data_IF_270190421818
#
_entry.id   IF_270190421818
#
_cell.length_a   1.000
_cell.length_b   1.000
_cell.length_c   1.000
_cell.angle_alpha   90.00
_cell.angle_beta   90.00
_cell.angle_gamma   90.00
#
_symmetry.space_group_name_H-M   'P 1'
#
loop_
_entity.id
_entity.type
_entity.pdbx_description
1 polymer ?
#
# COMPACT_ATOMS: atom_id res chain seq x y z
N UNK A 1 -15.58 -4.19 33.44
CA UNK A 1 -16.66 -4.92 32.61
C UNK A 1 -15.92 -4.93 31.35
N UNK A 2 -16.25 -6.07 30.53
CA UNK A 2 -15.82 -5.71 29.53
C UNK A 2 -16.83 -5.04 28.30
N UNK A 3 -16.03 -4.30 27.88
CA UNK A 3 -16.85 -3.24 26.64
C UNK A 3 -17.58 -3.94 25.25
N UNK A 4 -16.69 -4.45 25.10
CA UNK A 4 -17.44 -5.32 23.79
C UNK A 4 -16.20 -6.59 23.38
N UNK A 5 -17.04 -7.86 22.65
CA UNK A 5 -16.08 -9.01 22.43
C UNK A 5 -14.99 -9.23 21.73
N UNK A 6 -14.94 -8.03 20.79
CA UNK A 6 -13.92 -7.83 19.95
C UNK A 6 -13.00 -6.06 19.88
N UNK A 7 -12.16 -5.84 19.85
CA UNK A 7 -11.84 -5.02 19.24
C UNK A 7 -10.92 -4.94 17.70
N UNK A 8 -11.09 -4.19 17.35
CA UNK A 8 -10.35 -3.83 15.79
C UNK A 8 -9.48 -2.25 16.24
N UNK A 9 -8.34 -3.04 15.90
CA UNK A 9 -7.19 -2.17 15.63
C UNK A 9 -7.05 -1.13 14.59
N UNK A 10 -7.07 -0.31 14.57
CA UNK A 10 -6.85 0.13 12.79
C UNK A 10 -8.19 0.43 12.10
N UNK A 11 -8.75 1.40 11.55
CA UNK A 11 -9.78 1.82 10.55
C UNK A 11 -9.53 1.84 9.02
N UNK A 12 -8.44 1.21 8.26
CA UNK A 12 -7.87 1.14 7.50
C UNK A 12 -8.96 0.06 6.77
N UNK A 13 -8.46 -0.45 5.11
CA UNK A 13 -9.62 -1.56 4.68
C UNK A 13 -9.37 -2.59 5.44
N UNK A 14 -8.55 -3.10 5.59
CA UNK A 14 -8.12 -4.72 6.50
C UNK A 14 -8.96 -4.61 7.83
N UNK A 15 -9.22 -3.61 8.93
CA UNK A 15 -10.18 -3.43 10.07
C UNK A 15 -11.30 -2.76 9.85
N UNK A 16 -11.57 -2.13 8.81
CA UNK A 16 -13.00 -1.87 8.38
C UNK A 16 -13.90 -3.18 7.97
N UNK A 17 -13.41 -3.85 6.99
CA UNK A 17 -13.34 -5.35 6.37
C UNK A 17 -13.61 -6.51 7.53
N UNK A 18 -12.69 -6.57 8.43
CA UNK A 18 -13.13 -7.56 9.65
C UNK A 18 -13.76 -7.05 10.44
N UNK A 19 -13.94 -5.51 10.69
CA UNK A 19 -15.40 -5.19 11.60
C UNK A 19 -16.42 -5.69 10.93
N UNK A 20 -16.47 -5.46 9.54
CA UNK A 20 -17.95 -5.46 8.89
C UNK A 20 -18.21 -7.25 9.22
N UNK A 21 -17.10 -8.06 8.94
CA UNK A 21 -17.06 -9.35 8.90
C UNK A 21 -17.47 -9.95 10.63
N UNK A 22 -16.90 -9.31 11.27
CA UNK A 22 -17.98 -9.85 12.85
C UNK A 22 -18.85 -9.46 12.83
N UNK A 23 -19.55 -7.90 12.84
CA UNK A 23 -20.85 -7.40 12.64
C UNK A 23 -21.64 -8.50 12.12
N UNK A 24 -21.09 -9.17 10.72
CA UNK A 24 -21.95 -9.83 9.86
C UNK A 24 -22.40 -10.99 10.73
N UNK A 25 -21.65 -11.75 11.71
CA UNK A 25 -21.46 -12.89 12.55
C UNK A 25 -22.24 -12.81 13.91
N UNK A 26 -22.71 -11.54 13.86
CA UNK A 26 -23.17 -11.32 15.02
C UNK A 26 -22.45 -11.05 16.41
N UNK A 27 -21.05 -10.47 16.33
CA UNK A 27 -20.03 -10.37 17.50
C UNK A 27 -20.03 -8.81 17.74
N UNK A 28 -20.17 -8.40 18.73
CA UNK A 28 -20.03 -7.12 19.58
C UNK A 28 -18.55 -6.38 19.38
N UNK A 29 -18.31 -5.88 18.42
CA UNK A 29 -16.73 -5.27 17.92
C UNK A 29 -16.94 -3.83 17.91
N UNK A 30 -15.63 -2.94 18.31
CA UNK A 30 -15.58 -1.57 18.04
C UNK A 30 -14.38 -1.42 17.64
N UNK A 31 -14.11 -0.52 16.70
CA UNK A 31 -13.16 -0.28 15.75
C UNK A 31 -12.38 1.05 16.66
N UNK A 32 -10.77 1.17 16.62
CA UNK A 32 -9.95 1.91 17.41
C UNK A 32 -9.64 2.71 16.27
N UNK A 33 -9.25 3.90 15.55
CA UNK A 33 -7.92 4.59 15.01
C UNK A 33 -7.70 5.97 15.72
N UNK A 34 -6.66 5.84 15.39
CA UNK A 34 -6.11 7.02 15.95
C UNK A 34 -5.86 7.89 15.13
N UNK A 35 -6.26 8.40 13.72
CA UNK A 35 -6.68 9.61 13.39
C UNK A 35 -7.72 9.98 13.63
N UNK A 36 -8.23 11.26 12.75
CA UNK A 36 -9.83 12.19 12.63
C UNK A 36 -10.09 11.50 11.77
N UNK A 37 -9.93 10.47 10.92
CA UNK A 37 -10.27 9.76 9.65
C UNK A 37 -9.79 8.25 9.95
N UNK A 38 -10.69 7.77 8.28
CA UNK A 38 -10.49 6.05 8.38
C UNK A 38 -10.01 6.02 7.13
N UNK A 39 -9.73 4.92 6.68
CA UNK A 39 -9.40 4.45 5.38
C UNK A 39 -7.65 4.63 5.01
N UNK A 40 -6.73 4.93 6.76
CA UNK A 40 -5.57 4.37 6.65
C UNK A 40 -4.36 4.96 4.84
N UNK A 41 -3.82 3.87 4.92
CA UNK A 41 -3.19 4.59 3.54
C UNK A 41 -3.93 5.22 2.27
N UNK A 42 -5.50 4.96 2.54
CA UNK A 42 -5.84 5.96 1.56
C UNK A 42 -6.31 7.50 1.93
N UNK A 43 -6.34 8.22 1.33
CA UNK A 43 -6.44 9.59 1.75
C UNK A 43 -7.14 10.65 0.44
N UNK A 44 -8.53 10.99 -0.08
CA UNK A 44 -8.48 11.88 -0.58
C UNK A 44 -8.55 13.13 -0.19
N UNK A 45 -8.27 14.41 -1.39
CA UNK A 45 -8.51 15.73 -0.51
C UNK A 45 -9.44 16.29 -2.12
N UNK A 46 -10.11 17.58 -1.80
CA UNK A 46 -10.92 18.27 -2.58
C UNK A 46 -9.97 19.45 -2.38
N UNK A 47 -9.78 20.06 -3.94
CA UNK A 47 -9.43 21.27 -4.47
C UNK A 47 -10.65 22.28 -4.73
N UNK A 48 -10.50 23.32 -4.47
CA UNK A 48 -11.18 24.66 -5.63
C UNK A 48 -11.82 23.55 -6.68
N UNK A 49 -13.08 23.88 -6.60
CA UNK A 49 -14.11 23.71 -7.76
C UNK A 49 -14.70 22.09 -7.48
N UNK A 50 -14.16 21.27 -6.57
CA UNK A 50 -14.15 19.96 -6.14
C UNK A 50 -13.09 18.60 -6.63
N UNK A 51 -12.25 19.05 -7.37
CA UNK A 51 -11.04 18.65 -8.06
C UNK A 51 -10.92 17.40 -7.11
N UNK A 52 -10.89 16.46 -7.24
CA UNK A 52 -10.46 14.89 -6.14
C UNK A 52 -9.14 15.10 -6.13
N UNK A 53 -8.10 14.84 -5.38
CA UNK A 53 -6.76 14.71 -5.52
C UNK A 53 -6.76 13.31 -4.17
N UNK A 54 -5.92 12.36 -4.53
CA UNK A 54 -5.56 11.25 -4.51
C UNK A 54 -4.71 10.88 -3.69
N UNK A 55 -4.33 11.61 -2.61
CA UNK A 55 -2.73 11.88 -1.96
C UNK A 55 -2.16 9.77 -1.34
N UNK A 56 -3.00 8.67 -1.48
CA UNK A 56 -2.91 7.57 -1.03
C UNK A 56 -3.02 6.78 -2.09
N UNK A 57 -3.13 5.61 -1.91
CA UNK A 57 -3.65 5.24 -2.70
C UNK A 57 -5.17 5.51 -3.67
N UNK A 58 -4.95 4.56 -4.93
CA UNK A 58 -5.95 5.05 -5.72
C UNK A 58 -6.68 4.90 -6.85
N UNK A 59 -5.56 3.47 -7.38
CA UNK A 59 -6.36 2.82 -8.32
C UNK A 59 -6.30 0.83 -7.60
N UNK A 60 -7.21 0.84 -8.50
CA UNK A 60 -7.72 -0.57 -8.57
C UNK A 60 -7.62 -1.55 -9.79
N UNK A 61 -7.74 -2.78 -9.90
CA UNK A 61 -7.94 -3.29 -11.38
C UNK A 61 -8.61 -4.58 -11.91
N UNK A 62 -8.65 -5.41 -12.51
CA UNK A 62 -8.99 -6.78 -12.81
C UNK A 62 -7.66 -7.98 -11.93
N UNK A 63 -8.77 -8.42 -11.26
CA UNK A 63 -8.22 -10.03 -10.15
C UNK A 63 -8.42 -9.17 -8.81
N UNK A 64 -8.83 -7.82 -8.38
CA UNK A 64 -8.92 -7.12 -7.43
C UNK A 64 -10.63 -7.32 -7.09
N UNK A 65 -11.41 -8.16 -7.47
CA UNK A 65 -12.67 -8.36 -7.35
C UNK A 65 -13.10 -8.27 -5.95
N UNK A 66 -12.89 -7.84 -4.69
CA UNK A 66 -13.07 -7.93 -3.29
C UNK A 66 -13.68 -6.20 -3.29
N UNK A 67 -12.54 -5.20 -4.09
CA UNK A 67 -13.11 -3.60 -4.00
C UNK A 67 -13.38 -3.41 -5.14
N UNK A 68 -13.95 -3.88 -6.66
CA UNK A 68 -14.95 -4.07 -7.20
C UNK A 68 -16.40 -4.23 -6.62
N UNK A 69 -16.11 -5.76 -5.72
CA UNK A 69 -17.47 -5.69 -4.62
C UNK A 69 -18.21 -4.45 -3.87
N UNK A 70 -17.32 -3.92 -3.09
CA UNK A 70 -17.28 -3.15 -2.40
C UNK A 70 -17.51 -1.66 -3.11
N UNK A 71 -16.84 -1.14 -4.35
CA UNK A 71 -17.42 0.07 -5.07
C UNK A 71 -19.16 0.08 -5.06
N UNK A 72 -19.62 -1.40 -5.80
CA UNK A 72 -21.19 -1.83 -6.31
C UNK A 72 -21.74 -1.82 -4.95
N UNK A 73 -21.61 -2.26 -3.96
CA UNK A 73 -21.85 -2.08 -2.65
C UNK A 73 -22.34 -0.77 -2.14
N UNK A 74 -21.29 0.31 -2.25
CA UNK A 74 -22.01 1.48 -1.97
C UNK A 74 -22.07 2.20 -2.77
N UNK A 75 -22.13 2.11 -4.27
CA UNK A 75 -22.63 2.90 -5.20
C UNK A 75 -21.47 3.87 -5.94
N UNK A 76 -20.30 3.55 -5.66
CA UNK A 76 -19.17 4.28 -5.87
C UNK A 76 -18.92 3.86 -7.46
N UNK A 77 -18.72 4.83 -8.11
CA UNK A 77 -18.83 5.02 -9.38
C UNK A 77 -16.77 4.95 -9.48
N UNK A 78 -16.63 3.44 -10.64
CA UNK A 78 -15.41 3.75 -11.22
C UNK A 78 -15.24 4.22 -12.77
N UNK A 79 -14.06 4.55 -13.05
CA UNK A 79 -13.80 4.90 -14.35
C UNK A 79 -12.12 4.59 -14.64
N UNK A 80 -12.15 4.58 -15.72
CA UNK A 80 -10.44 4.14 -16.29
C UNK A 80 -9.79 5.35 -15.88
N UNK A 81 -8.46 4.83 -15.59
CA UNK A 81 -7.11 5.88 -16.04
C UNK A 81 -7.26 6.32 -16.98
N UNK A 82 -7.02 7.93 -17.44
CA UNK A 82 -6.83 8.07 -18.81
C UNK A 82 -5.63 7.81 -19.26
N UNK A 83 -5.18 6.92 -20.47
CA UNK A 83 -4.62 6.65 -21.50
C UNK A 83 -4.90 7.04 -22.76
N UNK A 84 -4.84 8.33 -23.10
CA UNK A 84 -4.99 8.95 -24.23
C UNK A 84 -3.72 9.26 -24.97
N UNK A 85 -2.99 8.85 -26.21
CA UNK A 85 -2.51 9.57 -26.70
C UNK A 85 -0.69 8.85 -26.12
N UNK A 86 0.66 9.56 -26.31
CA UNK A 86 1.77 8.76 -26.48
C UNK A 86 2.22 8.94 -25.68
N UNK A 87 2.54 7.41 -24.58
CA UNK A 87 3.45 7.44 -23.54
C UNK A 87 4.42 7.28 -23.97
N UNK A 88 5.70 7.37 -22.71
CA UNK A 88 7.08 7.51 -23.05
C UNK A 88 7.56 6.60 -21.86
N UNK A 89 8.66 5.65 -22.38
CA UNK A 89 9.79 5.22 -21.42
C UNK A 89 11.66 6.17 -21.79
N UNK A 90 12.11 5.93 -21.09
CA UNK A 90 13.30 6.65 -21.01
C UNK A 90 14.04 6.05 -20.22
N UNK A 91 15.19 5.22 -20.96
CA UNK A 91 16.05 4.31 -21.01
C UNK A 91 17.89 4.88 -20.82
N UNK A 92 18.36 5.75 -19.83
CA UNK A 92 19.75 5.86 -20.46
C UNK A 92 19.67 6.93 -20.23
N UNK A 93 18.36 7.71 -19.86
CA UNK A 93 17.95 9.20 -20.39
C UNK A 93 17.19 9.69 -21.72
N UNK A 94 17.46 8.58 -22.62
CA UNK A 94 16.59 8.65 -23.97
C UNK A 94 15.54 7.71 -23.98
N UNK A 95 14.59 8.66 -24.63
CA UNK A 95 13.53 8.09 -25.11
C UNK A 95 13.48 7.02 -25.77
N UNK A 96 12.63 5.88 -25.41
CA UNK A 96 12.36 4.75 -26.55
C UNK A 96 11.19 4.31 -27.15
N UNK A 97 11.32 4.52 -28.34
CA UNK A 97 10.67 3.92 -29.05
C UNK A 97 9.71 2.89 -28.91
N UNK A 98 9.35 2.59 -27.85
CA UNK A 98 8.79 0.29 -27.69
C UNK A 98 9.11 -0.12 -26.66
N UNK A 99 8.77 -1.04 -26.17
CA UNK A 99 9.32 -2.12 -25.08
C UNK A 99 10.43 -2.71 -25.31
N UNK A 100 11.00 -2.16 -24.40
CA UNK A 100 12.71 -2.87 -24.75
C UNK A 100 12.70 -4.39 -24.58
N UNK A 101 13.77 -5.25 -25.70
CA UNK A 101 12.89 -6.66 -25.78
C UNK A 101 14.09 -7.59 -24.49
N UNK A 102 15.11 -6.83 -23.94
CA UNK A 102 15.38 -7.61 -23.10
C UNK A 102 15.09 -7.32 -21.82
N UNK A 103 14.20 -5.92 -21.47
CA UNK A 103 13.34 -6.04 -19.97
C UNK A 103 12.34 -6.59 -20.21
N UNK A 104 11.66 -6.89 -21.59
CA UNK A 104 11.12 -7.81 -21.58
C UNK A 104 11.09 -9.19 -21.35
N UNK A 105 12.41 -10.06 -21.57
CA UNK A 105 12.65 -11.23 -21.39
C UNK A 105 13.33 -11.11 -19.42
N UNK A 106 13.50 -10.11 -19.05
CA UNK A 106 13.88 -9.88 -17.54
C UNK A 106 12.35 -10.40 -17.35
N UNK A 107 11.19 -9.63 -17.60
CA UNK A 107 9.92 -9.28 -16.60
C UNK A 107 9.41 -10.89 -16.60
N UNK A 108 9.32 -11.59 -18.37
CA UNK A 108 9.49 -12.87 -18.51
C UNK A 108 9.88 -13.73 -17.46
N UNK A 109 10.97 -14.20 -16.92
CA UNK A 109 12.25 -14.46 -16.25
C UNK A 109 11.69 -14.52 -14.56
N UNK A 110 10.75 -13.41 -14.58
CA UNK A 110 10.67 -13.31 -12.88
C UNK A 110 9.53 -13.83 -13.02
N UNK A 111 8.36 -13.71 -13.96
CA UNK A 111 6.89 -14.41 -13.98
C UNK A 111 7.03 -15.64 -13.88
N UNK A 112 8.36 -16.54 -14.63
CA UNK A 112 8.64 -18.04 -14.52
C UNK A 112 9.09 -18.59 -13.04
N UNK A 113 9.81 -17.41 -12.59
CA UNK A 113 10.45 -17.43 -11.60
C UNK A 113 9.17 -17.61 -10.20
N UNK A 114 8.29 -16.31 -10.01
CA UNK A 114 7.58 -15.90 -9.09
C UNK A 114 6.48 -16.72 -9.16
N UNK A 115 6.12 -17.81 -10.16
CA UNK A 115 5.02 -19.04 -10.10
C UNK A 115 5.87 -20.66 -9.44
N UNK A 116 7.00 -20.31 -9.11
CA UNK A 116 7.59 -21.44 -8.39
C UNK A 116 7.18 -20.93 -6.53
N UNK A 117 7.21 -19.97 -6.33
CA UNK A 117 7.05 -19.03 -4.75
C UNK A 117 5.63 -19.94 -4.07
N UNK A 118 5.79 -20.56 -3.00
CA UNK A 118 4.67 -21.15 -1.92
C UNK A 118 3.76 -19.43 -1.29
N UNK A 119 2.67 -19.33 -1.88
CA UNK A 119 1.82 -18.04 -1.48
C UNK A 119 1.85 -18.18 0.20
N UNK A 120 1.60 -19.19 0.56
CA UNK A 120 1.09 -19.40 1.87
C UNK A 120 2.37 -19.41 2.71
N UNK A 121 2.98 -20.27 2.20
CA UNK A 121 4.52 -20.33 3.63
C UNK A 121 5.75 -20.37 2.50
N UNK A 122 6.20 -19.11 1.95
CA UNK A 122 7.52 -18.65 1.28
C UNK A 122 8.60 -19.20 1.68
N UNK A 123 8.43 -20.10 3.05
CA UNK A 123 9.48 -20.69 3.46
C UNK A 123 9.59 -21.53 3.01
N UNK A 124 8.52 -22.42 2.42
CA UNK A 124 8.61 -23.53 1.79
C UNK A 124 9.02 -23.54 0.38
N UNK A 125 9.29 -22.30 -0.54
CA UNK A 125 9.76 -22.04 -1.86
C UNK A 125 11.22 -22.86 -1.95
N UNK A 126 10.85 -23.32 -2.88
CA UNK A 126 12.29 -24.27 -3.69
C UNK A 126 14.14 -22.92 -3.63
N UNK A 127 14.40 -22.98 -2.96
CA UNK A 127 15.86 -22.02 -2.51
C UNK A 127 15.67 -20.91 -2.09
N UNK A 128 14.51 -21.02 -1.16
CA UNK A 128 13.86 -19.50 -0.32
C UNK A 128 14.95 -19.18 0.37
N UNK A 129 15.70 -19.67 1.26
CA UNK A 129 16.91 -18.67 1.85
C UNK A 129 17.78 -18.12 1.02
N UNK A 130 18.20 -18.77 -0.16
CA UNK A 130 19.40 -18.23 -1.39
C UNK A 130 18.60 -17.19 -2.07
N UNK A 131 17.30 -17.39 -2.28
CA UNK A 131 16.58 -16.45 -2.86
C UNK A 131 15.90 -15.06 -2.03
N UNK A 132 16.02 -15.21 -0.62
CA UNK A 132 15.60 -14.12 0.17
C UNK A 132 17.16 -13.35 0.33
N UNK A 133 18.68 -14.00 0.23
CA UNK A 133 19.51 -13.99 0.33
C UNK A 133 19.80 -12.51 -0.61
N UNK A 134 19.42 -13.02 -1.92
CA UNK A 134 20.00 -12.26 -3.06
C UNK A 134 19.18 -10.56 -3.19
N UNK A 135 19.29 -9.76 -3.08
CA UNK A 135 18.71 -8.81 -3.65
C UNK A 135 17.84 -8.70 -5.18
N UNK A 136 17.43 -7.78 -5.31
CA UNK A 136 16.70 -7.56 -6.65
C UNK A 136 18.26 -7.07 -7.42
N UNK A 137 18.79 -5.74 -7.04
CA UNK A 137 20.01 -5.16 -7.88
C UNK A 137 21.11 -6.18 -7.77
N UNK A 138 21.66 -6.94 -7.37
CA UNK A 138 22.52 -7.99 -7.49
C UNK A 138 21.92 -8.82 -8.54
N UNK A 139 20.02 -9.52 -8.71
CA UNK A 139 19.82 -10.63 -9.39
C UNK A 139 19.77 -9.73 -11.19
N UNK A 140 19.52 -8.33 -11.05
CA UNK A 140 19.26 -7.87 -12.18
C UNK A 140 21.16 -7.41 -12.79
N UNK A 141 22.01 -6.79 -12.19
CA UNK A 141 23.09 -6.78 -12.80
C UNK A 141 23.85 -8.25 -13.11
N UNK A 142 23.56 -9.22 -12.73
CA UNK A 142 23.74 -10.45 -13.64
C UNK A 142 23.43 -10.92 -14.72
N UNK A 143 22.30 -10.17 -15.30
CA UNK A 143 21.95 -10.41 -16.09
C UNK A 143 21.57 -9.40 -17.31
N UNK A 144 21.38 -8.28 -17.51
CA UNK A 144 21.80 -6.83 -18.14
C UNK A 144 22.61 -5.84 -18.17
N UNK A 145 22.49 -4.54 -18.94
CA UNK A 145 23.47 -3.59 -18.94
C UNK A 145 23.02 -3.06 -17.73
N UNK A 146 23.57 -2.38 -17.30
CA UNK A 146 23.25 -1.14 -16.32
C UNK A 146 22.11 -0.52 -16.48
N UNK A 147 21.62 0.05 -17.77
CA UNK A 147 20.45 1.30 -18.08
C UNK A 147 19.10 0.29 -17.71
N UNK A 148 19.61 -0.67 -18.64
CA UNK A 148 18.49 -1.62 -18.07
C UNK A 148 17.99 -2.43 -16.88
N UNK A 149 19.12 -2.36 -16.47
CA UNK A 149 18.83 -3.39 -14.89
C UNK A 149 18.17 -2.21 -14.13
N UNK A 150 18.76 -0.65 -14.22
CA UNK A 150 18.29 0.70 -13.44
C UNK A 150 16.86 0.52 -13.89
N UNK A 151 16.43 0.11 -15.35
CA UNK A 151 14.97 0.57 -15.56
C UNK A 151 13.79 -0.13 -14.86
N UNK A 152 14.01 -1.93 -14.71
CA UNK A 152 13.51 -2.20 -14.14
C UNK A 152 13.69 -2.23 -12.76
N UNK A 153 14.78 -2.05 -11.90
CA UNK A 153 14.83 -1.58 -10.55
C UNK A 153 13.82 -0.70 -10.50
N UNK A 154 13.97 0.36 -11.19
CA UNK A 154 12.40 1.25 -10.73
C UNK A 154 11.31 1.08 -11.02
N UNK A 155 10.97 0.52 -11.83
CA UNK A 155 9.85 -0.23 -12.21
C UNK A 155 9.37 -0.88 -10.83
N UNK A 156 10.38 -2.32 -10.64
CA UNK A 156 10.13 -3.28 -9.76
C UNK A 156 9.93 -2.76 -8.54
N UNK A 157 11.48 -2.47 -7.84
CA UNK A 157 11.08 -1.99 -6.52
C UNK A 157 10.91 -0.51 -6.09
N UNK A 158 10.97 0.35 -6.97
CA UNK A 158 10.33 1.67 -6.59
C UNK A 158 8.82 1.62 -7.15
N UNK A 159 8.32 1.61 -8.01
CA UNK A 159 6.89 1.81 -8.58
C UNK A 159 6.05 0.41 -8.32
N UNK A 160 6.81 -0.35 -7.84
CA UNK A 160 5.53 -1.46 -7.11
C UNK A 160 5.81 -1.66 -5.28
N UNK A 161 6.87 -1.09 -4.76
CA UNK A 161 7.27 -1.37 -3.07
C UNK A 161 8.17 -0.25 -2.70
N UNK A 162 8.06 0.87 -3.56
CA UNK A 162 8.89 2.45 -2.88
C UNK A 162 10.12 1.80 -2.66
N UNK A 163 10.90 1.47 -3.20
CA UNK A 163 12.35 1.18 -2.41
C UNK A 163 13.21 0.86 -3.10
N UNK A 164 14.56 1.20 -3.38
CA UNK A 164 15.82 0.77 -3.92
C UNK A 164 15.63 -0.75 -3.90
N UNK A 165 16.61 -1.34 -5.34
CA UNK A 165 16.50 -3.06 -5.45
C UNK A 165 17.50 -3.63 -4.80
N UNK A 166 18.40 -2.42 -4.15
CA UNK A 166 19.24 -2.94 -2.95
C UNK A 166 18.82 -3.50 -1.30
N UNK A 167 17.51 -3.26 -1.58
CA UNK A 167 16.81 -3.16 0.02
C UNK A 167 15.89 -4.16 -0.42
N UNK A 168 15.58 -4.85 -1.51
CA UNK A 168 14.65 -6.20 -1.57
C UNK A 168 14.83 -7.06 -1.72
N UNK A 169 14.62 -8.27 -1.58
CA UNK A 169 15.44 -9.55 -1.85
C UNK A 169 14.22 -10.06 -2.97
N UNK A 170 14.94 -10.78 -3.68
CA UNK A 170 14.28 -11.77 -4.64
C UNK A 170 13.22 -12.32 -4.14
N UNK A 171 13.10 -13.30 -2.96
CA UNK A 171 11.98 -13.71 -2.60
C UNK A 171 10.36 -13.16 -2.25
N UNK A 172 11.26 -11.79 -1.50
CA UNK A 172 10.42 -10.71 -1.80
C UNK A 172 9.36 -10.38 -3.04
N UNK A 173 10.52 -10.20 -3.43
CA UNK A 173 9.94 -9.49 -5.16
C UNK A 173 9.24 -10.66 -5.81
N UNK A 174 9.42 -11.77 -5.79
CA UNK A 174 8.72 -13.15 -6.71
C UNK A 174 7.56 -13.38 -6.07
N UNK A 175 7.33 -13.25 -4.63
CA UNK A 175 6.35 -13.57 -3.76
C UNK A 175 5.29 -12.23 -4.40
N UNK A 176 5.70 -10.99 -4.26
CA UNK A 176 4.99 -9.90 -4.63
C UNK A 176 4.33 -9.85 -6.02
N UNK A 177 4.85 -10.61 -6.72
CA UNK A 177 4.41 -10.42 -8.35
C UNK A 177 3.48 -11.65 -8.63
N UNK A 178 3.80 -12.74 -7.67
CA UNK A 178 3.08 -13.55 -7.92
C UNK A 178 1.62 -13.07 -7.22
N UNK A 179 1.96 -12.89 -6.06
CA UNK A 179 0.50 -12.51 -4.91
C UNK A 179 -0.70 -11.86 -6.33
N UNK A 180 0.38 -10.75 -7.06
CA UNK A 180 -0.88 -9.86 -7.90
C UNK A 180 -0.95 -10.32 -9.19
N UNK A 181 -0.64 -11.66 -9.77
CA UNK A 181 -0.83 -12.03 -10.52
C UNK A 181 0.14 -12.20 -11.88
N UNK A 182 0.99 -11.60 -11.42
CA UNK A 182 2.15 -11.77 -12.04
C UNK A 182 2.87 -9.75 -12.51
N UNK A 183 3.95 -10.14 -13.63
CA UNK A 183 4.44 -8.68 -13.85
C UNK A 183 3.47 -7.60 -14.60
N UNK A 184 2.54 -8.27 -15.71
CA UNK A 184 1.96 -7.88 -16.40
C UNK A 184 0.37 -6.74 -15.63
N UNK A 185 0.40 -8.13 -14.57
CA UNK A 185 -1.05 -7.29 -13.79
C UNK A 185 -0.43 -6.50 -13.02
N UNK A 186 0.56 -6.57 -12.45
CA UNK A 186 1.26 -5.43 -11.62
C UNK A 186 1.71 -3.96 -12.60
N UNK A 187 2.16 -4.25 -13.85
CA UNK A 187 2.92 -2.74 -13.86
C UNK A 187 1.72 -2.36 -15.13
N UNK A 188 0.98 -3.14 -15.57
CA UNK A 188 0.16 -2.63 -16.65
C UNK A 188 -1.52 -1.50 -15.86
N UNK A 189 -1.71 -0.55 -17.18
CA UNK A 189 -2.97 0.66 -16.68
C UNK A 189 -3.71 -0.51 -16.57
N UNK A 190 -3.80 -0.93 -18.31
CA UNK A 190 -5.08 -1.65 -19.04
C UNK A 190 -5.11 -2.99 -18.53
N UNK A 191 -5.93 -3.79 -18.05
CA UNK A 191 -5.65 -4.71 -17.78
C UNK A 191 -5.02 -5.39 -16.58
N UNK A 192 -4.17 -4.05 -16.28
CA UNK A 192 -3.27 -4.86 -14.87
C UNK A 192 -4.26 -3.53 -13.50
N UNK A 193 -3.17 -3.40 -12.50
CA UNK A 193 -3.59 -3.57 -11.43
C UNK A 193 -4.02 -1.68 -11.00
N UNK A 194 -3.45 -0.74 -11.60
CA UNK A 194 -3.58 0.76 -11.90
C UNK A 194 -4.70 1.12 -13.07
N UNK A 195 -5.68 0.21 -13.50
CA UNK A 195 -6.56 0.15 -14.36
C UNK A 195 -7.46 1.30 -14.25
N UNK A 196 -8.47 1.12 -12.88
CA UNK A 196 -9.42 2.12 -12.45
C UNK A 196 -9.02 2.98 -11.48
N UNK A 197 -9.80 4.19 -10.94
CA UNK A 197 -10.07 4.71 -10.37
C UNK A 197 -11.45 5.15 -9.98
N UNK A 198 -11.91 5.38 -8.92
CA UNK A 198 -13.28 5.60 -7.79
C UNK A 198 -13.67 7.35 -7.95
N UNK A 199 -14.60 7.63 -8.03
CA UNK A 199 -14.96 9.12 -7.81
C UNK A 199 -15.06 9.34 -6.19
N UNK A 200 -14.32 9.90 -6.00
CA UNK A 200 -14.20 10.40 -4.55
C UNK A 200 -13.15 9.96 -3.88
N UNK A 201 -12.46 9.24 -4.37
CA UNK A 201 -10.89 7.76 -4.35
C UNK A 201 -11.67 6.93 -3.99
N UNK A 202 -10.78 6.13 -3.17
CA UNK A 202 -11.02 4.64 -2.70
C UNK A 202 -11.14 5.27 -1.17
N UNK A 203 -11.06 6.59 -0.68
CA UNK A 203 -11.11 6.99 0.75
C UNK A 203 -12.59 6.87 0.59
N UNK A 204 -13.60 7.23 -0.15
CA UNK A 204 -15.05 6.83 -0.30
C UNK A 204 -15.62 5.98 0.12
N UNK A 205 -14.74 5.16 -0.18
CA UNK A 205 -15.38 3.46 -0.23
C UNK A 205 -15.09 3.40 1.23
N UNK A 206 -13.87 3.37 2.14
CA UNK A 206 -13.83 3.10 3.26
C UNK A 206 -14.93 3.85 4.20
N UNK A 207 -14.96 5.02 3.98
CA UNK A 207 -16.00 6.27 5.01
C UNK A 207 -17.21 5.01 4.83
N UNK A 208 -18.04 4.97 4.05
CA UNK A 208 -18.74 4.46 3.68
C UNK A 208 -19.18 2.74 4.24
N UNK A 209 -17.86 2.30 4.25
CA UNK A 209 -17.20 0.96 5.17
C UNK A 209 -17.88 1.06 6.33
N UNK A 210 -16.75 2.50 7.06
CA UNK A 210 -17.36 2.69 8.50
C UNK A 210 -18.24 3.47 8.56
N UNK A 211 -19.66 4.51 8.18
CA UNK A 211 -20.88 4.67 8.03
C UNK A 211 -21.60 3.05 8.16
N UNK A 212 -21.40 2.66 7.86
CA UNK A 212 -22.40 0.84 7.36
C UNK A 212 -21.64 0.30 8.70
N UNK A 213 -21.17 0.71 9.98
CA UNK A 213 -21.24 -0.05 10.46
C UNK A 213 -21.99 -0.27 11.52
N UNK A 214 -22.06 -1.12 12.67
CA UNK A 214 -23.56 -1.57 13.83
C UNK A 214 -23.29 0.10 14.57
N UNK A 215 -21.60 -0.26 15.42
CA UNK A 215 -20.83 0.68 16.10
C UNK A 215 -19.84 1.33 15.34
N UNK A 216 -20.09 2.88 16.01
CA UNK A 216 -18.93 3.90 15.16
C UNK A 216 -17.88 3.64 15.27
N UNK A 217 -17.04 4.34 14.15
CA UNK A 217 -15.12 4.47 14.70
C UNK A 217 -15.28 5.10 16.10
N UNK A 218 -14.16 4.52 16.89
CA UNK A 218 -13.59 5.88 17.64
C UNK A 218 -12.65 6.16 17.28
N UNK A 219 -12.49 7.46 16.89
CA UNK A 219 -11.44 8.18 15.80
C UNK A 219 -10.77 8.59 17.04
N UNK A 220 -9.28 9.33 16.96
CA UNK A 220 -8.26 9.98 17.51
C UNK A 220 -8.18 8.81 19.04
N UNK A 221 -8.43 7.79 18.80
CA UNK A 221 -7.73 6.80 19.30
C UNK A 221 -6.46 5.80 19.26
N UNK A 222 -5.26 6.71 19.60
CA UNK A 222 -4.05 6.33 19.55
C UNK A 222 -3.70 5.24 20.62
N UNK A 223 -3.67 4.01 20.12
CA UNK A 223 -3.12 3.11 21.19
C UNK A 223 -2.04 3.08 21.53
N UNK A 224 -1.75 2.81 22.56
CA UNK A 224 -0.40 3.01 23.11
C UNK A 224 -0.06 1.58 24.16
N UNK A 225 -1.19 0.96 24.32
CA UNK A 225 -0.53 -0.45 24.88
C UNK A 225 -1.94 -1.14 25.12
N UNK A 226 -1.80 -2.56 24.48
CA UNK A 226 -2.27 -3.71 24.61
C UNK A 226 -1.95 -4.58 25.83
N UNK A 227 -3.19 -5.00 26.75
CA UNK A 227 -2.75 -5.55 28.16
C UNK A 227 -3.80 -6.34 28.48
N UNK A 228 -3.04 -7.88 28.61
CA UNK A 228 -4.11 -8.76 28.64
C UNK A 228 -4.15 -8.95 30.30
N UNK A 229 -5.34 -9.42 30.86
CA UNK A 229 -5.17 -9.15 32.24
C UNK A 229 -6.26 -10.77 32.34
N UNK A 230 -6.20 -11.48 33.20
CA UNK A 230 -6.87 -13.40 33.60
C UNK A 230 -7.52 -12.75 35.18
N UNK A 231 -8.73 -12.46 35.07
CA UNK A 231 -9.13 -12.33 36.66
C UNK A 231 -10.32 -13.28 37.29
N UNK A 232 -9.61 -14.04 37.90
CA UNK A 232 -10.03 -15.33 38.68
C UNK A 232 -10.07 -16.68 37.65
N UNK A 233 -11.46 -16.68 37.79
CA UNK A 233 -11.71 -17.63 36.95
C UNK A 233 -12.60 -17.40 35.46
N UNK A 234 -12.77 -16.10 35.37
CA UNK A 234 -13.06 -15.57 33.77
C UNK A 234 -12.20 -15.65 32.84
N UNK A 235 -12.54 -15.69 31.66
CA UNK A 235 -12.00 -15.73 30.38
C UNK A 235 -11.14 -14.48 30.92
N UNK A 236 -9.54 -14.25 30.23
CA UNK A 236 -8.66 -13.25 29.69
C UNK A 236 -9.53 -12.39 29.23
N UNK A 237 -8.96 -11.15 29.05
CA UNK A 237 -9.43 -10.23 28.21
C UNK A 237 -8.70 -9.31 28.39
N UNK A 238 -8.82 -8.26 26.92
CA UNK A 238 -7.13 -7.24 27.00
C UNK A 238 -7.86 -5.91 26.83
N UNK A 239 -7.27 -4.80 27.24
CA UNK A 239 -7.63 -3.45 27.74
C UNK A 239 -5.90 -2.84 26.58
N UNK A 240 -7.30 -2.04 25.84
CA UNK A 240 -6.45 -1.30 24.96
C UNK A 240 -6.32 0.18 25.77
N UNK A 241 -5.27 1.03 25.95
CA UNK A 241 -5.54 2.34 26.50
C UNK A 241 -4.60 3.21 25.31
N UNK A 242 -5.38 4.24 25.10
CA UNK A 242 -4.91 5.40 24.35
C UNK A 242 -3.85 6.23 25.10
N UNK A 243 -3.42 6.90 24.23
CA UNK A 243 -2.22 7.85 24.54
C UNK A 243 -2.69 8.85 25.47
N UNK A 244 -3.81 9.51 25.31
CA UNK A 244 -4.73 10.12 26.39
C UNK A 244 -5.28 9.40 27.65
N UNK A 245 -5.48 8.26 27.74
CA UNK A 245 -5.49 7.56 29.03
C UNK A 245 -6.88 7.00 28.72
N UNK A 246 -7.84 7.14 27.91
CA UNK A 246 -9.16 6.09 27.78
C UNK A 246 -8.56 4.88 27.50
N UNK A 247 -9.87 3.69 27.49
CA UNK A 247 -9.25 2.61 28.01
C UNK A 247 -10.45 1.68 27.08
N UNK A 248 -10.34 1.07 26.46
CA UNK A 248 -11.38 -0.35 25.92
C UNK A 248 -10.81 -1.58 26.03
N UNK A 249 -11.68 -2.35 26.77
CA UNK A 249 -11.71 -4.06 26.90
C UNK A 249 -12.49 -4.99 26.47
N UNK A 250 -11.73 -5.68 25.62
CA UNK A 250 -12.75 -6.98 25.12
C UNK A 250 -11.88 -8.66 25.47
N UNK A 251 -12.71 -9.39 24.84
CA UNK A 251 -12.17 -10.80 24.93
C UNK A 251 -10.86 -11.16 24.06
N UNK A 252 -11.04 -10.85 22.60
CA UNK A 252 -10.45 -10.47 21.28
C UNK A 252 -9.73 -9.05 20.84
N UNK A 253 -8.73 -9.25 19.82
CA UNK A 253 -8.24 -8.38 19.06
C UNK A 253 -7.79 -8.96 18.11
N UNK A 254 -8.23 -7.46 16.87
CA UNK A 254 -7.64 -7.89 15.69
C UNK A 254 -6.67 -6.46 15.23
N UNK A 255 -5.56 -6.88 15.31
CA UNK A 255 -4.52 -6.09 15.22
C UNK A 255 -4.22 -5.48 13.13
N UNK A 256 -4.77 -4.41 12.64
CA UNK A 256 -4.57 -4.14 11.78
C UNK A 256 -4.39 -2.65 11.47
N UNK A 257 -2.91 -2.37 11.93
CA UNK A 257 -2.32 -1.17 11.65
C UNK A 257 -0.75 -1.91 11.04
N UNK A 258 -0.08 -1.31 10.09
CA UNK A 258 1.36 -1.43 9.68
C UNK A 258 2.06 -1.87 11.20
N UNK A 259 3.13 -3.37 10.58
CA UNK A 259 4.02 -3.49 11.33
C UNK A 259 4.86 -2.42 11.91
N UNK A 260 4.90 -1.67 11.37
CA UNK A 260 6.68 -0.53 12.00
C UNK A 260 5.21 -0.05 13.29
N UNK A 261 3.91 0.48 12.80
CA UNK A 261 3.08 1.13 13.95
C UNK A 261 2.45 0.31 14.98
N UNK A 262 2.54 -1.13 14.90
CA UNK A 262 2.63 -1.85 16.05
C UNK A 262 4.10 -2.53 17.01
N UNK A 263 5.10 -2.33 16.43
CA UNK A 263 6.12 -2.07 17.14
C UNK A 263 6.20 -0.75 18.01
N UNK A 264 5.40 -0.13 18.12
CA UNK A 264 5.65 1.21 18.99
C UNK A 264 4.21 0.94 20.08
N UNK A 265 3.51 -0.23 19.72
CA UNK A 265 2.14 -0.22 20.67
C UNK A 265 2.98 -1.26 22.04
N UNK A 266 3.33 -0.95 23.26
CA UNK A 266 3.12 -1.88 23.93
C UNK A 266 2.15 -3.04 24.52
N UNK A 267 2.74 -4.43 24.21
CA UNK A 267 2.29 -5.76 24.74
C UNK A 267 2.65 -6.04 25.62
N UNK A 268 1.54 -6.75 26.45
CA UNK A 268 1.98 -7.15 27.94
C UNK A 268 0.47 -8.29 27.91
N UNK A 269 1.36 -9.17 28.17
CA UNK A 269 2.66 -10.01 28.37
C UNK A 269 3.26 -9.61 27.18
N UNK A 270 4.62 -9.96 26.58
CA UNK A 270 5.40 -9.22 25.60
C UNK A 270 5.16 -10.34 24.79
N UNK A 271 4.69 -10.39 23.50
CA UNK A 271 4.69 -11.29 22.29
C UNK A 271 6.39 -12.21 21.98
N UNK A 272 5.72 -13.52 21.76
CA UNK A 272 7.28 -14.28 21.35
C UNK A 272 8.42 -13.31 20.82
N UNK A 273 9.79 -13.77 20.86
CA UNK A 273 10.66 -13.14 20.18
C UNK A 273 10.51 -13.45 18.68
N UNK A 274 10.40 -14.33 18.48
CA UNK A 274 9.99 -14.64 17.03
C UNK A 274 9.14 -13.43 16.34
N UNK A 275 8.18 -13.51 16.86
CA UNK A 275 6.99 -12.57 16.83
C UNK A 275 7.30 -11.14 16.27
N UNK A 276 7.74 -10.85 17.87
CA UNK A 276 8.83 -9.35 18.06
C UNK A 276 9.59 -9.23 16.51
N UNK A 277 10.92 -9.68 16.35
CA UNK A 277 11.46 -10.23 15.43
C UNK A 277 11.11 -9.79 13.53
N UNK A 278 9.76 -10.62 13.71
CA UNK A 278 9.26 -10.35 12.49
C UNK A 278 8.21 -9.03 12.20
N UNK A 279 8.33 -8.64 13.07
CA UNK A 279 7.43 -7.13 13.36
C UNK A 279 8.49 -5.80 12.70
N UNK A 280 9.65 -6.42 13.36
CA UNK A 280 10.53 -5.72 13.68
C UNK A 280 11.84 -5.68 12.00
N UNK A 281 11.36 -6.90 11.59
CA UNK A 281 12.26 -6.72 9.90
C UNK A 281 10.91 -6.31 8.91
N UNK A 282 10.23 -5.60 9.47
CA UNK A 282 8.91 -5.21 8.21
C UNK A 282 9.64 -4.04 8.00
N UNK A 283 10.26 -3.28 6.89
CA UNK A 283 10.48 -2.20 6.34
C UNK A 283 9.31 -1.68 5.42
N UNK A 284 9.02 -0.55 6.04
CA UNK A 284 7.68 0.35 5.28
C UNK A 284 8.82 0.78 3.78
N UNK A 285 8.27 1.03 2.72
CA UNK A 285 8.34 1.58 1.34
C UNK A 285 8.17 3.58 1.90
N UNK A 286 9.27 3.99 1.12
CA UNK A 286 9.94 5.36 0.93
C UNK A 286 9.09 5.51 -0.22
N UNK A 287 7.84 6.75 -0.14
CA UNK A 287 7.58 7.31 -1.57
C UNK A 287 7.10 8.93 -0.95
N UNK A 288 7.45 9.77 -2.29
CA UNK A 288 6.89 11.05 -2.39
C UNK A 288 5.91 10.90 -3.74
N UNK A 289 4.63 11.83 -3.39
CA UNK A 289 3.83 11.81 -4.28
C UNK A 289 3.51 13.02 -4.60
N UNK A 290 3.32 13.34 -5.94
CA UNK A 290 2.91 14.79 -6.23
C UNK A 290 1.93 14.42 -7.39
N UNK A 291 1.20 15.85 -7.29
CA UNK A 291 0.24 16.30 -8.19
C UNK A 291 0.35 17.87 -9.13
N UNK A 292 0.29 18.22 -10.01
CA UNK A 292 0.88 18.82 -10.71
C UNK A 292 -0.43 19.29 -11.60
N UNK A 293 -1.58 20.42 -11.08
CA UNK A 293 -2.46 20.68 -11.78
C UNK A 293 -2.73 21.88 -12.80
N UNK A 294 -3.39 21.75 -13.86
CA UNK A 294 -3.22 22.56 -14.97
C UNK A 294 -4.80 22.93 -15.38
N UNK A 295 -4.85 23.90 -15.83
CA UNK A 295 -6.19 24.58 -16.44
C UNK A 295 -6.79 23.42 -17.38
N UNK A 296 -5.76 22.90 -18.23
CA UNK A 296 -6.46 21.82 -19.12
C UNK A 296 -5.29 20.85 -19.53
N UNK A 297 -5.25 19.85 -19.82
CA UNK A 297 -4.60 18.71 -19.49
C UNK A 297 -3.99 18.81 -20.92
N UNK A 298 -2.53 19.95 -21.27
CA UNK A 298 -1.70 20.40 -21.53
C UNK A 298 -1.27 19.48 -22.79
N UNK A 299 -0.37 18.15 -22.13
CA UNK A 299 -0.14 17.28 -23.08
C UNK A 299 -0.71 16.63 -24.25
N UNK A 300 -2.06 16.43 -24.38
CA UNK A 300 -3.42 16.38 -25.13
C UNK A 300 -2.62 16.93 -26.54
N UNK A 301 -2.29 18.75 -26.62
CA UNK A 301 -2.05 19.18 -27.70
C UNK A 301 -1.40 18.78 -28.30
N UNK A 302 -0.37 18.14 -27.93
CA UNK A 302 0.37 17.55 -28.78
C UNK A 302 0.71 15.69 -28.85
N UNK A 303 -1.07 15.23 -28.68
CA UNK A 303 -0.99 13.85 -28.85
C UNK A 303 -0.38 13.18 -27.98
N UNK A 304 0.06 13.64 -26.62
CA UNK A 304 0.32 12.79 -25.50
C UNK A 304 -0.57 12.61 -24.59
N UNK A 305 0.07 11.37 -23.70
CA UNK A 305 -0.59 11.08 -22.59
C UNK A 305 -0.44 11.52 -21.96
N UNK A 306 0.86 12.50 -20.93
CA UNK A 306 1.29 12.68 -20.31
C UNK A 306 1.75 11.83 -19.18
N UNK A 307 2.20 10.99 -19.38
CA UNK A 307 2.22 9.37 -18.66
C UNK A 307 4.16 9.10 -19.31
N UNK A 308 4.51 8.86 -18.46
CA UNK A 308 6.19 8.34 -19.09
C UNK A 308 6.69 7.29 -17.63
N UNK A 309 7.40 6.59 -17.72
CA UNK A 309 8.40 5.61 -16.95
C UNK A 309 9.93 6.01 -17.39
N UNK A 310 10.65 6.14 -16.35
CA UNK A 310 12.25 6.49 -16.56
C UNK A 310 13.06 6.19 -15.49
N UNK A 311 14.44 5.52 -16.25
CA UNK A 311 15.78 4.57 -15.87
C UNK A 311 16.47 6.42 -14.63
N UNK A 312 16.16 7.32 -15.16
CA UNK A 312 17.10 8.47 -14.79
C UNK A 312 16.35 9.35 -14.39
N UNK A 313 16.81 10.30 -13.39
CA UNK A 313 16.11 11.37 -12.60
C UNK A 313 15.41 11.08 -11.59
N UNK A 314 14.61 12.18 -11.27
CA UNK A 314 14.13 11.82 -9.95
C UNK A 314 12.92 11.34 -9.81
N UNK A 315 11.91 11.62 -10.83
CA UNK A 315 10.54 10.89 -11.08
C UNK A 315 11.05 9.60 -11.77
N UNK A 316 10.31 8.41 -11.28
CA UNK A 316 10.15 7.50 -12.10
C UNK A 316 9.25 6.82 -12.40
N UNK A 317 8.08 7.32 -12.08
CA UNK A 317 6.84 7.30 -13.41
C UNK A 317 6.00 8.69 -13.10
N UNK A 318 4.97 9.02 -14.16
CA UNK A 318 3.97 10.14 -14.11
C UNK A 318 2.99 9.35 -15.18
N UNK A 319 1.19 9.74 -14.48
CA UNK A 319 0.24 9.81 -15.33
C UNK A 319 -0.52 10.19 -15.51
N UNK A 320 -0.84 10.53 -16.47
CA UNK A 320 -2.76 11.64 -16.76
C UNK A 320 -3.73 11.04 -15.92
N UNK A 321 -4.04 11.75 -14.58
CA UNK A 321 -4.60 11.91 -13.29
C UNK A 321 -6.03 12.39 -13.03
N UNK A 322 -5.95 13.08 -14.46
CA UNK A 322 -7.47 14.35 -14.56
C UNK A 322 -8.75 13.26 -14.30
N UNK A 323 -9.51 14.07 -13.71
CA UNK A 323 -10.95 13.66 -13.24
C UNK A 323 -12.00 14.30 -14.27
N UNK A 324 -13.18 12.72 -14.44
CA UNK A 324 -13.99 12.93 -15.32
C UNK A 324 -15.37 13.75 -15.12
N UNK A 325 -15.53 15.02 -15.70
CA UNK A 325 -16.63 16.02 -15.51
C UNK A 325 -15.48 17.11 -15.08
N UNK A 326 -14.54 17.14 -14.91
CA UNK A 326 -13.61 18.47 -15.24
C UNK A 326 -12.89 19.20 -15.82
N UNK A 327 -12.28 20.00 -16.03
CA UNK A 327 -11.70 20.86 -17.05
C UNK A 327 -10.36 20.48 -17.04
N UNK A 328 -9.84 20.72 -15.94
CA UNK A 328 -8.09 20.51 -15.32
C UNK A 328 -7.40 19.17 -15.67
N UNK A 329 -6.05 19.43 -15.95
CA UNK A 329 -5.44 18.25 -16.40
C UNK A 329 -4.35 18.05 -15.18
N UNK A 330 -4.77 16.94 -14.53
CA UNK A 330 -3.77 16.43 -13.16
C UNK A 330 -2.71 15.53 -13.71
N UNK A 331 -1.16 15.96 -13.62
CA UNK A 331 -0.34 14.97 -13.91
C UNK A 331 0.00 14.75 -11.97
N UNK A 332 -0.22 13.34 -11.97
CA UNK A 332 0.79 12.46 -11.01
C UNK A 332 1.52 11.80 -10.97
N UNK A 333 2.78 11.98 -10.18
CA UNK A 333 4.18 11.79 -10.39
C UNK A 333 4.53 11.65 -9.07
N UNK A 334 5.76 10.44 -9.12
CA UNK A 334 6.56 9.98 -7.72
C UNK A 334 7.99 9.68 -7.91
N UNK A 335 8.05 9.92 -6.80
CA UNK A 335 9.69 9.83 -6.09
C UNK A 335 9.94 9.03 -5.13
N UNK A 336 10.50 7.77 -5.25
CA UNK A 336 11.12 6.76 -4.43
C UNK A 336 12.13 6.94 -3.87
N UNK A 337 12.07 5.49 -2.52
CA UNK A 337 13.21 5.35 -1.96
C UNK A 337 14.56 6.41 -1.79
N UNK A 338 15.45 6.54 -1.63
CA UNK A 338 16.63 7.05 -1.22
C UNK A 338 16.22 8.26 -2.13
N UNK A 339 16.45 8.57 -3.37
CA UNK A 339 15.45 9.67 -4.10
C UNK A 339 14.42 10.76 -3.52
N UNK A 340 13.40 10.08 -2.87
CA UNK A 340 12.74 10.40 -2.27
C UNK A 340 13.40 11.26 -0.66
N UNK A 341 13.85 10.35 -0.15
CA UNK A 341 14.79 10.97 1.11
C UNK A 341 15.83 11.73 0.68
N UNK A 342 16.16 12.19 -0.76
CA UNK A 342 16.90 13.30 -0.54
C UNK A 342 16.13 14.72 -1.17
N UNK A 343 14.92 14.08 -1.74
CA UNK A 343 14.54 15.87 -2.05
C UNK A 343 13.41 16.21 -1.04
N UNK A 344 13.05 15.34 0.03
CA UNK A 344 12.52 15.65 1.71
C UNK A 344 13.58 16.65 2.05
N UNK A 345 14.98 16.65 1.91
CA UNK A 345 15.40 18.09 2.64
C UNK A 345 15.56 19.23 1.65
N UNK A 346 15.05 19.50 0.60
CA UNK A 346 14.44 20.56 -0.08
C UNK A 346 13.76 20.94 0.81
N UNK A 347 13.38 22.62 0.13
CA UNK A 347 12.31 23.25 0.75
C UNK A 347 11.15 22.91 -0.33
N UNK A 348 9.90 23.16 -0.03
CA UNK A 348 8.79 22.89 -0.98
C UNK A 348 9.04 23.69 -1.85
N UNK A 349 9.48 24.88 -2.17
CA UNK A 349 9.39 25.79 -3.69
C UNK A 349 10.57 24.50 -4.51
N UNK A 350 11.89 25.01 -4.30
CA UNK A 350 13.11 24.39 -4.59
C UNK A 350 12.72 23.04 -5.29
N UNK A 351 11.89 22.03 -3.86
CA UNK A 351 11.62 20.76 -4.48
C UNK A 351 10.58 20.59 -5.91
N UNK A 352 9.46 21.63 -5.83
CA UNK A 352 8.54 21.82 -6.57
C UNK A 352 8.94 22.37 -8.10
N UNK A 353 10.21 23.27 -7.97
CA UNK A 353 10.88 24.14 -9.31
C UNK A 353 11.64 22.66 -10.13
N UNK A 354 12.44 21.85 -9.42
CA UNK A 354 13.17 20.84 -9.77
C UNK A 354 12.53 19.80 -10.43
N UNK A 355 11.62 19.51 -9.83
CA UNK A 355 10.41 18.23 -10.49
C UNK A 355 9.55 18.79 -11.78
N UNK A 356 9.17 20.29 -11.45
CA UNK A 356 8.09 21.06 -12.52
C UNK A 356 9.33 21.06 -13.65
N UNK A 357 10.50 21.00 -13.46
CA UNK A 357 11.59 21.41 -14.80
C UNK A 357 11.81 19.86 -15.51
N UNK A 358 12.35 19.03 -14.43
CA UNK A 358 12.07 16.96 -14.91
C UNK A 358 10.54 16.86 -15.70
N UNK A 359 9.42 17.32 -15.49
CA UNK A 359 8.19 17.25 -15.99
C UNK A 359 8.24 17.81 -17.47
N UNK A 360 8.93 19.03 -17.82
CA UNK A 360 8.59 19.84 -18.88
C UNK A 360 9.91 19.35 -19.95
N UNK A 361 10.85 18.99 -19.22
CA UNK A 361 12.16 18.62 -20.43
C UNK A 361 11.76 16.79 -20.96
N UNK A 362 10.88 15.93 -20.08
CA UNK A 362 10.35 14.66 -20.41
C UNK A 362 9.24 14.74 -21.56
N UNK A 363 8.44 15.79 -20.91
CA UNK A 363 6.97 16.07 -22.01
C UNK A 363 7.82 17.28 -23.20
N UNK A 364 8.67 17.96 -23.26
CA UNK A 364 9.06 18.77 -24.15
C UNK A 364 8.12 19.73 -23.87
N UNK A 365 7.57 20.04 -23.17
CA UNK A 365 6.84 21.28 -22.87
C UNK A 365 6.78 22.43 -21.77
N UNK A 366 7.31 23.07 -21.84
CA UNK A 366 7.41 24.42 -21.15
C UNK A 366 6.31 25.22 -20.39
N UNK A 367 5.44 24.81 -21.09
CA UNK A 367 4.43 25.10 -20.08
C UNK A 367 3.80 24.43 -18.81
N UNK A 368 4.49 23.10 -18.77
CA UNK A 368 4.32 22.72 -17.53
C UNK A 368 5.41 22.55 -16.31
N UNK A 369 6.52 23.91 -16.52
CA UNK A 369 6.64 24.54 -15.44
C UNK A 369 5.81 25.65 -14.63
N UNK A 370 4.24 26.01 -14.93
CA UNK A 370 3.34 26.90 -14.09
C UNK A 370 2.48 26.08 -14.08
N UNK A 371 2.00 25.03 -12.97
CA UNK A 371 1.01 24.30 -12.92
C UNK A 371 0.14 25.55 -12.28
N UNK A 372 -1.36 25.50 -11.95
CA UNK A 372 -2.24 26.40 -11.54
C UNK A 372 -2.29 26.08 -9.95
N UNK A 373 -1.76 25.08 -9.44
CA UNK A 373 -1.81 24.27 -8.35
C UNK A 373 -1.08 22.73 -8.01
N UNK A 374 -0.33 22.66 -7.00
CA UNK A 374 0.76 21.88 -6.93
C UNK A 374 0.19 21.37 -5.61
N UNK A 375 0.43 20.25 -5.24
CA UNK A 375 0.18 19.25 -4.27
C UNK A 375 1.22 18.36 -3.97
N UNK A 376 2.13 18.07 -2.96
CA UNK A 376 2.91 16.93 -2.69
C UNK A 376 2.55 16.14 -0.95
N UNK A 377 2.48 14.96 -1.00
CA UNK A 377 2.02 14.31 -0.33
C UNK A 377 3.31 13.66 0.39
N UNK A 378 4.28 13.08 1.90
CA UNK A 378 5.19 12.64 2.03
C UNK A 378 4.28 11.40 3.18
N UNK A 379 4.32 10.46 2.69
CA UNK A 379 3.55 9.25 3.95
C UNK A 379 4.70 8.82 4.64
N UNK A 380 5.91 9.07 4.57
CA UNK A 380 7.10 9.08 5.24
C UNK A 380 7.13 9.64 6.98
N UNK A 381 6.25 10.83 6.37
CA UNK A 381 6.34 12.06 7.70
C UNK A 381 4.85 11.34 8.40
N UNK A 382 3.96 10.51 7.76
CA UNK A 382 2.72 10.36 8.41
C UNK A 382 2.75 9.28 9.55
N UNK A 383 2.70 9.90 11.14
CA UNK A 383 3.07 9.29 12.48
C UNK A 383 2.25 7.93 12.43
N UNK A 384 0.88 7.95 11.79
CA UNK A 384 0.21 6.08 11.85
C UNK A 384 0.42 5.38 10.55
N UNK A 385 1.36 5.74 9.94
CA UNK A 385 1.85 4.50 8.79
C UNK A 385 3.05 4.54 8.66
N UNK A 386 4.05 5.34 9.14
CA UNK A 386 5.79 5.53 8.51
C UNK A 386 6.16 4.86 7.64
N UNK A 387 5.23 5.44 6.41
CA UNK A 387 5.90 5.00 5.31
C UNK A 387 4.58 4.36 4.41
N UNK A 388 5.09 4.18 2.80
CA UNK A 388 3.62 4.21 2.03
C UNK A 388 4.11 2.68 1.36
N UNK A 389 3.08 2.93 0.68
CA UNK A 389 2.56 1.53 -0.49
C UNK A 389 2.38 0.73 0.89
N UNK A 390 3.44 -0.50 1.16
CA UNK A 390 3.33 -1.37 2.35
C UNK A 390 4.84 -1.95 2.64
N UNK A 391 4.87 -2.95 3.73
CA UNK A 391 5.56 -2.86 4.81
C UNK A 391 6.20 -4.72 3.92
N UNK A 392 7.39 -4.37 3.61
CA UNK A 392 7.95 -5.88 3.28
C UNK A 392 9.01 -6.02 3.58
N UNK A 393 9.48 -7.14 3.81
CA UNK A 393 10.50 -8.07 5.09
C UNK A 393 12.12 -7.53 4.57
N UNK A 394 12.74 -7.07 5.30
CA UNK A 394 14.54 -6.81 5.21
C UNK A 394 14.96 -8.26 4.51
N UNK A 395 15.84 -7.41 3.69
CA UNK A 395 16.64 -9.03 2.80
C UNK A 395 17.31 -10.18 4.22
N UNK A 396 17.07 -11.43 3.29
CA UNK A 396 17.22 -12.35 4.55
C UNK A 396 16.13 -12.66 5.27
N UNK A 397 15.14 -12.23 5.73
CA UNK A 397 14.05 -12.36 6.85
C UNK A 397 13.09 -12.51 6.62
N UNK A 398 12.29 -12.65 5.31
CA UNK A 398 11.30 -13.40 5.13
C UNK A 398 10.70 -14.80 5.28
N UNK A 399 11.59 -15.51 4.48
CA UNK A 399 11.79 -17.43 4.74
C UNK A 399 11.92 -17.54 6.19
N UNK A 400 12.65 -16.72 7.53
CA UNK A 400 12.51 -17.09 8.98
C UNK A 400 11.36 -16.55 9.33
N UNK A 401 10.81 -15.25 9.19
CA UNK A 401 10.20 -14.67 10.47
C UNK A 401 8.15 -14.32 9.49
N UNK A 402 8.23 -15.13 8.62
CA UNK A 402 6.46 -14.17 7.79
C UNK A 402 5.31 -15.16 8.52
N UNK A 403 5.74 -16.98 8.57
CA UNK A 403 5.13 -17.62 9.13
C UNK A 403 4.92 -16.93 10.85
N UNK A 404 5.92 -16.18 11.55
CA UNK A 404 5.34 -15.85 12.90
C UNK A 404 5.26 -14.38 12.92
N UNK A 405 5.04 -13.73 12.05
CA UNK A 405 4.31 -12.22 11.47
C UNK A 405 2.56 -12.60 11.50
N UNK A 406 2.24 -13.80 10.51
CA UNK A 406 0.49 -14.12 10.68
C UNK A 406 0.23 -15.05 12.18
N UNK A 407 1.24 -15.82 12.41
CA UNK A 407 0.32 -16.40 13.85
C UNK A 407 -0.26 -15.63 15.07
N UNK A 408 -1.35 -16.02 15.29
CA UNK A 408 -2.09 -15.80 16.58
C UNK A 408 -1.13 -15.67 17.94
N UNK A 409 -1.57 -14.98 18.89
CA UNK A 409 -1.19 -14.83 19.97
C UNK A 409 -2.08 -14.69 21.14
N UNK A 410 -2.29 -15.45 21.98
CA UNK A 410 -3.35 -15.27 22.94
C UNK A 410 -4.84 -14.06 22.75
N UNK A 411 -5.41 -14.24 21.65
CA UNK A 411 -6.27 -13.88 21.75
C UNK A 411 -6.02 -12.61 20.76
N UNK A 412 -4.50 -12.10 20.32
CA UNK A 412 -4.52 -11.30 18.92
C UNK A 412 -4.34 -11.90 18.18
N UNK A 413 -4.73 -11.57 16.68
CA UNK A 413 -4.74 -11.79 15.28
C UNK A 413 -4.55 -10.57 14.55
N UNK A 414 -3.35 -10.69 13.49
CA UNK A 414 -2.98 -10.04 12.52
C UNK A 414 -3.14 -9.85 11.36
N UNK A 415 -3.83 -8.90 11.00
CA UNK A 415 -4.09 -8.30 9.94
C UNK A 415 -3.65 -7.35 9.04
N UNK A 416 -3.99 -6.37 7.87
CA UNK A 416 -3.29 -5.94 7.04
C UNK A 416 -3.07 -6.50 6.37
N UNK A 417 -2.38 -5.46 4.60
CA UNK A 417 -2.44 -6.23 3.59
C UNK A 417 -0.92 -6.81 3.70
N UNK A 418 0.09 -6.12 4.27
CA UNK A 418 1.16 -7.44 4.69
C UNK A 418 0.92 -8.60 5.17
N UNK A 419 0.28 -8.83 5.52
CA UNK A 419 -0.47 -10.71 5.70
C UNK A 419 -0.76 -11.16 4.89
N UNK A 420 -1.19 -10.49 4.14
CA UNK A 420 -2.18 -11.23 2.67
C UNK A 420 -0.74 -11.85 1.64
N UNK A 421 -1.57 -13.02 1.21
CA UNK A 421 -1.08 -13.88 0.48
C UNK A 421 -1.15 -13.89 -0.88
N UNK A 422 -2.36 -12.91 -1.00
CA UNK A 422 -3.00 -12.97 -2.63
C UNK A 422 -2.95 -10.91 -2.26
N UNK A 423 -2.60 -10.48 -3.85
CA UNK A 423 -2.27 -9.05 -3.19
C UNK A 423 -1.71 -8.50 -2.46
N UNK A 424 -0.69 -8.71 -2.04
CA UNK A 424 -0.21 -8.13 -0.55
C UNK A 424 0.70 -7.18 -1.23
N UNK A 425 0.04 -5.95 -0.23
CA UNK A 425 0.77 -4.40 -0.42
C UNK A 425 -0.74 -3.53 -1.13
N UNK A 426 -1.66 -4.28 -1.79
CA UNK A 426 -2.53 -3.75 -2.09
C UNK A 426 -4.43 -3.73 -1.34
N UNK A 427 -5.41 -2.95 -1.54
CA UNK A 427 -6.22 -2.93 -0.64
C UNK A 427 -7.10 -3.84 -1.46
N UNK A 428 -7.18 -5.04 -1.91
CA UNK A 428 -7.83 -6.38 -2.14
C UNK A 428 -7.09 -7.45 -0.98
N UNK A 429 -5.66 -7.11 -0.89
CA UNK A 429 -4.90 -7.56 0.03
C UNK A 429 -5.41 -7.15 1.55
N UNK A 430 -5.90 -6.38 1.82
CA UNK A 430 -5.99 -5.63 3.23
C UNK A 430 -7.30 -6.12 3.28
N UNK A 431 -8.75 -6.03 2.62
CA UNK A 431 -9.41 -6.27 2.86
C UNK A 431 -9.52 -8.41 2.92
N UNK A 432 -9.43 -8.77 2.07
CA UNK A 432 -9.19 -10.24 2.40
C UNK A 432 -8.48 -10.67 3.39
N UNK A 433 -7.20 -10.20 4.14
CA UNK A 433 -6.51 -10.08 5.30
C UNK A 433 -7.60 -10.02 6.53
N UNK A 434 -7.93 -8.64 6.65
CA UNK A 434 -9.06 -8.48 7.41
C UNK A 434 -10.53 -9.40 7.58
N UNK A 435 -11.30 -9.92 6.69
CA UNK A 435 -11.89 -10.81 6.49
C UNK A 435 -11.87 -12.23 6.31
N UNK A 436 -10.23 -12.93 6.57
CA UNK A 436 -9.80 -13.79 6.82
C UNK A 436 -9.64 -14.37 8.45
N UNK A 437 -9.06 -12.96 9.65
CA UNK A 437 -8.92 -12.85 10.58
C UNK A 437 -10.21 -12.57 11.46
N UNK A 438 -11.05 -11.57 11.13
CA UNK A 438 -12.20 -11.89 11.71
C UNK A 438 -13.37 -13.27 11.43
N UNK A 439 -13.22 -14.18 10.36
CA UNK A 439 -13.67 -15.31 10.16
C UNK A 439 -12.75 -16.12 11.51
N UNK A 440 -11.78 -16.40 11.42
CA UNK A 440 -11.40 -17.29 12.55
C UNK A 440 -11.59 -16.74 13.67
N UNK A 441 -11.68 -15.42 13.96
CA UNK A 441 -12.05 -14.74 15.50
C UNK A 441 -12.99 -15.48 15.54
N UNK A 442 -14.29 -15.24 15.05
CA UNK A 442 -15.90 -15.60 15.07
C UNK A 442 -16.12 -16.84 15.63
N UNK A 443 -14.88 -17.96 14.98
CA UNK A 443 -15.10 -19.53 15.28
C UNK A 443 -14.91 -19.91 16.36
N UNK A 444 -13.74 -18.88 16.68
CA UNK A 444 -12.94 -19.08 18.33
C UNK A 444 -14.16 -18.57 19.48
N UNK A 445 -14.74 -17.57 18.58
CA UNK A 445 -15.79 -16.91 19.88
C UNK A 445 -17.21 -17.67 19.64
N UNK A 446 -17.08 -18.52 18.90
CA UNK A 446 -18.53 -19.34 18.92
C UNK A 446 -18.19 -20.72 19.48
N UNK A 447 -17.30 -20.99 19.35
CA UNK A 447 -16.52 -22.21 19.83
C UNK A 447 -16.54 -22.30 21.28
N UNK A 448 -16.18 -20.85 22.07
CA UNK A 448 -16.05 -20.63 23.71
C UNK A 448 -16.72 -21.16 24.36
N UNK A 449 -17.03 -22.17 25.57
CA UNK A 449 -18.11 -22.73 26.07
C UNK A 449 -19.01 -21.03 26.90
#
# INVERSE_FOLDING_TARGET
MIDCQALVIGAGFSGLAAAHRLDAAGVDVRVLEARDRVGGRTFTRYLHGGLQIDLGGQWFGPGQTRMYELAAQYGVKTFPLREVGERFAFLGGRRNAGPDAEVSAIYAELDRLARTVDLERPSLTPGAAELDAQTLHVWLADRTDAERAAYAARQLAGGLLAKDASQVSMLQVLFYLYSGGGVDSMLNTVGGAQQDRVIGGPFAIAQHMAEALAEPVVLGFDVASLTRETRGRRAATWTARARDGRELTAERVIVAVPPVVLDRIEISPAMPGTKRRAVRNILQGDAMKFHAVYATPLWNDQGRSGAFTSSTGLITEAVDNSVPGHAQGVLTFFVYGHDAARIRGLDAGARQELLLAEIADRLDDERLRRPVDFVEFDWDAEPHTGGCFSGSFAVGTMHVYRDALLAPWKGLRFAGTETADVWNGYFEGAVRAGEREAAALADELAAAP
#
